data_IF_025962895560
#
_entry.id   IF_025962895560
#
_cell.length_a   1.000
_cell.length_b   1.000
_cell.length_c   1.000
_cell.angle_alpha   90.00
_cell.angle_beta   90.00
_cell.angle_gamma   90.00
#
_symmetry.space_group_name_H-M   'P 1'
#
loop_
_entity.id
_entity.type
_entity.pdbx_description
1 polymer ?
#
# COMPACT_ATOMS: atom_id res chain seq x y z
N UNK A 1 -15.49 13.13 -20.57
CA UNK A 1 -14.57 11.78 -19.81
C UNK A 1 -13.64 12.36 -19.23
N UNK A 2 -13.22 12.19 -17.50
CA UNK A 2 -12.63 12.00 -17.22
C UNK A 2 -11.21 10.92 -17.17
N UNK A 3 -9.54 11.74 -17.86
CA UNK A 3 -8.56 10.34 -18.29
C UNK A 3 -8.78 9.21 -16.85
N UNK A 4 -7.86 8.39 -17.67
CA UNK A 4 -7.23 7.77 -16.81
C UNK A 4 -6.58 8.14 -15.37
N UNK A 5 -6.84 7.68 -13.78
CA UNK A 5 -6.57 7.56 -12.57
C UNK A 5 -5.41 7.04 -12.15
N UNK A 6 -4.00 7.11 -12.99
CA UNK A 6 -3.57 6.47 -13.00
C UNK A 6 -2.84 7.76 -11.32
N UNK A 7 -2.52 6.50 -10.34
CA UNK A 7 -1.37 6.67 -9.20
C UNK A 7 -0.28 7.73 -9.68
N UNK A 8 0.09 8.76 -9.00
CA UNK A 8 1.62 9.85 -9.13
C UNK A 8 2.19 8.99 -8.08
N UNK A 9 2.04 8.26 -7.14
CA UNK A 9 3.08 7.02 -5.92
C UNK A 9 2.21 6.76 -4.55
N UNK A 10 2.42 5.97 -4.14
CA UNK A 10 1.88 5.48 -2.96
C UNK A 10 2.43 6.24 -1.75
N UNK A 11 2.28 6.17 -0.43
CA UNK A 11 2.93 6.66 0.84
C UNK A 11 2.62 5.30 1.59
N UNK A 12 3.08 4.27 2.14
CA UNK A 12 2.90 2.63 3.45
C UNK A 12 3.20 3.27 4.38
N UNK A 13 2.51 3.03 5.20
CA UNK A 13 2.80 3.54 6.50
C UNK A 13 3.51 4.99 6.87
N UNK A 14 3.87 5.06 8.40
CA UNK A 14 4.22 6.35 8.66
C UNK A 14 5.65 5.65 10.10
N UNK A 15 5.97 6.20 10.61
CA UNK A 15 6.48 6.01 11.77
C UNK A 15 6.09 5.63 13.07
N UNK A 16 4.47 6.32 13.06
CA UNK A 16 3.21 6.08 14.13
C UNK A 16 3.10 4.77 13.53
N UNK A 17 2.87 4.15 12.56
CA UNK A 17 2.18 2.82 12.25
C UNK A 17 3.36 2.06 12.53
N UNK A 18 4.87 1.82 12.24
CA UNK A 18 5.82 1.16 12.84
C UNK A 18 5.81 1.08 14.29
N UNK A 19 5.35 2.18 15.05
CA UNK A 19 5.36 1.90 16.74
C UNK A 19 3.93 1.40 17.30
N UNK A 20 3.05 1.52 16.08
CA UNK A 20 1.72 0.89 17.08
C UNK A 20 1.81 -0.70 16.62
N UNK A 21 2.82 -1.34 15.54
CA UNK A 21 3.05 -2.20 15.43
C UNK A 21 4.08 -2.98 15.91
N UNK A 22 4.78 -2.07 16.66
CA UNK A 22 5.73 -2.69 17.59
C UNK A 22 7.07 -3.20 16.69
N UNK A 23 7.38 -1.82 15.66
CA UNK A 23 8.51 -2.73 14.97
C UNK A 23 8.73 -1.21 14.54
N UNK A 24 8.98 -0.87 15.17
CA UNK A 24 9.82 0.66 15.37
C UNK A 24 11.25 0.82 14.89
N UNK A 25 12.02 -0.34 15.23
CA UNK A 25 13.42 -0.96 15.13
C UNK A 25 13.67 -1.25 13.74
N UNK A 26 12.99 -1.59 12.88
CA UNK A 26 12.70 -1.46 11.19
C UNK A 26 12.68 -0.26 10.95
N UNK A 27 13.11 1.08 11.16
CA UNK A 27 13.04 2.33 10.58
C UNK A 27 12.99 2.84 8.97
N UNK A 28 13.86 1.82 8.58
CA UNK A 28 14.93 1.77 7.27
C UNK A 28 14.24 1.00 6.34
N UNK A 29 13.30 0.91 5.03
CA UNK A 29 13.01 0.99 3.90
C UNK A 29 11.38 0.69 4.16
N UNK A 30 10.76 -0.93 3.06
CA UNK A 30 9.34 -0.96 3.30
C UNK A 30 8.78 -1.27 4.69
N UNK A 31 7.19 -1.26 4.26
CA UNK A 31 6.88 -1.03 5.60
C UNK A 31 6.80 -2.50 6.48
N UNK A 32 7.52 -2.78 7.70
CA UNK A 32 6.62 -3.74 8.44
C UNK A 32 5.89 -3.56 9.25
N UNK A 33 5.13 -4.41 9.07
CA UNK A 33 3.69 -4.48 10.33
C UNK A 33 3.62 -6.31 10.62
N UNK A 34 2.06 -5.97 11.74
CA UNK A 34 1.96 -7.49 11.98
C UNK A 34 0.83 -7.73 11.60
N UNK A 35 0.15 -9.04 10.96
CA UNK A 35 -0.97 -9.37 10.85
C UNK A 35 -2.16 -9.27 11.67
N UNK A 36 -3.03 -8.94 11.35
CA UNK A 36 -4.58 -8.96 12.27
C UNK A 36 -4.71 -7.41 12.42
N UNK A 37 -3.73 -6.11 12.47
CA UNK A 37 -4.18 -4.86 12.97
C UNK A 37 -3.64 -3.85 11.76
N UNK A 38 -4.54 -2.91 11.77
CA UNK A 38 -4.36 -1.68 10.58
C UNK A 38 -3.48 -0.81 10.04
N UNK A 39 -2.64 -0.55 9.14
CA UNK A 39 -1.94 0.46 8.69
C UNK A 39 -2.33 1.25 7.62
N UNK A 40 -1.77 2.37 7.55
CA UNK A 40 -2.10 3.88 6.59
C UNK A 40 -1.52 3.03 5.48
N UNK A 41 -2.13 3.52 4.36
CA UNK A 41 -1.82 3.72 2.87
C UNK A 41 -2.19 4.75 2.34
N UNK A 42 -1.44 5.62 1.35
CA UNK A 42 -1.70 6.70 1.08
C UNK A 42 -1.51 6.65 0.07
N UNK A 43 -2.61 6.80 -1.05
CA UNK A 43 -2.56 6.74 -2.44
C UNK A 43 -2.30 8.23 -3.04
N UNK A 44 -1.51 8.49 -4.13
CA UNK A 44 -0.83 9.91 -4.05
C UNK A 44 -2.05 10.03 -5.82
N UNK A 45 -3.36 10.66 -6.04
CA UNK A 45 -4.01 10.64 -7.25
C UNK A 45 -3.74 11.54 -8.29
N UNK A 46 -3.97 11.83 -9.21
CA UNK A 46 -3.57 12.98 -10.21
C UNK A 46 -5.05 14.31 -9.73
N UNK A 47 -6.15 13.78 -9.72
CA UNK A 47 -7.12 14.55 -9.17
C UNK A 47 -7.54 13.70 -7.86
N UNK A 48 -8.77 14.71 -7.21
CA UNK A 48 -9.74 13.98 -6.09
C UNK A 48 -10.41 12.68 -6.88
N UNK A 49 -10.84 11.45 -6.08
CA UNK A 49 -11.23 10.08 -5.75
C UNK A 49 -12.89 10.65 -6.17
N UNK A 50 -13.43 10.78 -7.01
CA UNK A 50 -14.80 10.25 -7.10
C UNK A 50 -15.25 8.71 -7.13
N UNK A 51 -15.92 8.28 -6.23
CA UNK A 51 -16.30 7.39 -5.14
C UNK A 51 -17.35 6.44 -6.45
N UNK A 52 -18.54 7.62 -7.55
CA UNK A 52 -19.34 7.20 -8.01
C UNK A 52 -18.82 6.67 -8.97
N UNK A 53 -18.04 7.66 -10.01
CA UNK A 53 -17.21 6.94 -11.68
C UNK A 53 -15.92 6.46 -10.72
N UNK A 54 -15.48 6.44 -9.89
CA UNK A 54 -13.83 5.49 -9.83
C UNK A 54 -13.85 4.24 -8.86
N UNK A 55 -13.04 3.39 -9.57
CA UNK A 55 -12.95 2.10 -8.88
C UNK A 55 -11.48 1.83 -8.14
N UNK A 56 -11.22 1.48 -7.01
CA UNK A 56 -9.92 1.20 -6.66
C UNK A 56 -9.28 0.01 -5.52
N UNK A 57 -8.58 -0.76 -6.42
CA UNK A 57 -8.38 -1.89 -5.93
C UNK A 57 -6.76 -1.84 -5.08
N UNK A 58 -6.93 -2.66 -3.69
CA UNK A 58 -5.61 -2.84 -3.63
C UNK A 58 -5.14 -4.22 -3.32
N UNK A 59 -3.91 -4.99 -3.88
CA UNK A 59 -3.91 -6.08 -3.87
C UNK A 59 -2.05 -6.54 -2.69
N UNK A 60 -2.40 -7.64 -2.19
CA UNK A 60 -1.10 -7.68 -1.46
C UNK A 60 -0.93 -9.33 -1.77
N UNK A 61 -0.05 -9.29 -2.66
CA UNK A 61 0.77 -10.41 -2.92
C UNK A 61 1.78 -10.98 -2.19
N UNK A 62 1.72 -12.28 -1.69
CA UNK A 62 2.72 -12.84 -1.10
C UNK A 62 4.16 -13.20 -2.31
N UNK A 63 5.33 -12.49 -1.99
CA UNK A 63 6.47 -13.28 -3.26
C UNK A 63 7.46 -13.77 -2.37
N UNK A 64 8.51 -14.90 -3.12
CA UNK A 64 9.11 -15.35 -2.55
C UNK A 64 10.97 -14.70 -3.15
N UNK A 65 10.82 -13.67 -3.86
CA UNK A 65 12.02 -13.76 -4.63
C UNK A 65 12.13 -12.20 -4.88
N UNK A 66 13.25 -11.14 -4.65
CA UNK A 66 13.63 -9.70 -4.93
C UNK A 66 13.57 -9.13 -6.40
N UNK A 67 13.18 -8.22 -6.36
CA UNK A 67 13.83 -7.21 -7.57
C UNK A 67 13.75 -5.89 -6.51
N UNK A 68 14.51 -4.88 -6.95
CA UNK A 68 14.56 -3.38 -6.60
C UNK A 68 14.58 -2.75 -7.86
N UNK A 69 14.01 -1.51 -7.74
CA UNK A 69 14.69 -0.28 -7.65
C UNK A 69 12.93 0.70 -7.47
N UNK A 70 13.05 1.58 -6.57
CA UNK A 70 12.13 2.43 -6.29
C UNK A 70 12.43 4.11 -6.23
N UNK A 71 11.59 5.37 -6.40
CA UNK A 71 11.56 6.57 -6.62
C UNK A 71 11.04 7.09 -5.76
N UNK A 72 11.29 8.15 -5.19
CA UNK A 72 10.30 8.94 -4.34
C UNK A 72 9.14 9.75 -5.25
N UNK A 73 7.95 9.84 -5.06
CA UNK A 73 6.98 9.50 -5.00
C UNK A 73 6.46 11.23 -5.31
N UNK A 74 6.28 12.23 -6.16
CA UNK A 74 6.05 13.04 -6.47
C UNK A 74 4.30 13.60 -5.43
N UNK A 75 4.86 14.77 -5.07
CA UNK A 75 3.29 15.22 -4.73
C UNK A 75 1.99 15.56 -5.42
N UNK A 76 0.64 15.30 -4.39
CA UNK A 76 -0.53 15.70 -5.32
C UNK A 76 -1.61 14.92 -3.98
N UNK A 77 -2.94 15.31 -4.57
CA UNK A 77 -3.93 14.86 -3.52
C UNK A 77 -3.91 13.63 -3.69
N UNK A 78 -4.09 13.29 -1.80
CA UNK A 78 -3.94 11.72 -1.43
C UNK A 78 -5.50 11.13 -1.05
N UNK A 79 -5.84 10.45 -1.75
CA UNK A 79 -6.38 8.55 -0.82
C UNK A 79 -6.26 8.35 0.20
N UNK A 80 -6.83 8.44 1.54
CA UNK A 80 -6.06 7.49 2.85
C UNK A 80 -7.14 6.04 3.13
N UNK A 81 -6.32 5.22 2.81
CA UNK A 81 -6.72 4.10 3.31
C UNK A 81 -6.13 3.64 4.49
N UNK A 82 -7.55 2.62 5.19
CA UNK A 82 -6.90 1.80 6.41
C UNK A 82 -6.91 0.58 5.69
N UNK A 83 -5.65 -0.17 6.10
CA UNK A 83 -5.43 -1.98 5.15
C UNK A 83 -5.09 -2.74 6.02
N UNK A 84 -6.18 -3.81 6.09
CA UNK A 84 -5.96 -4.75 7.45
C UNK A 84 -5.75 -5.96 6.66
N UNK A 85 -4.46 -6.86 7.05
CA UNK A 85 -4.10 -8.01 6.84
C UNK A 85 -5.37 -9.04 7.69
N UNK A 86 -5.93 -10.09 7.39
CA UNK A 86 -6.39 -11.22 8.20
C UNK A 86 -5.25 -11.74 9.20
N UNK A 87 -5.75 -12.05 10.32
CA UNK A 87 -4.62 -12.67 11.87
C UNK A 87 -4.07 -13.74 11.78
N UNK A 88 -4.54 -14.66 10.31
CA UNK A 88 -4.29 -15.87 9.87
C UNK A 88 -3.35 -15.40 8.40
N UNK A 89 -2.96 -14.24 7.99
CA UNK A 89 -2.07 -14.15 6.95
C UNK A 89 -1.44 -14.65 6.74
N UNK A 90 -0.58 -15.22 5.76
CA UNK A 90 1.06 -16.11 5.44
C UNK A 90 1.57 -14.76 6.14
N UNK A 91 3.55 -15.43 6.86
CA UNK A 91 3.82 -14.12 7.67
C UNK A 91 5.17 -14.33 6.19
N UNK A 92 5.45 -12.98 5.65
CA UNK A 92 6.52 -12.92 5.03
C UNK A 92 6.57 -11.03 4.29
N UNK A 93 7.13 -11.25 3.28
CA UNK A 93 7.17 -10.16 2.21
C UNK A 93 5.98 -10.21 1.05
N UNK A 94 4.86 -9.21 1.34
CA UNK A 94 4.16 -8.96 0.17
C UNK A 94 4.58 -7.82 -1.14
N UNK A 95 4.39 -7.99 -2.21
CA UNK A 95 4.00 -6.97 -2.85
C UNK A 95 2.70 -6.04 -3.31
N UNK A 96 2.97 -4.85 -3.06
CA UNK A 96 1.49 -4.00 -2.83
C UNK A 96 1.61 -3.71 -3.89
N UNK A 97 0.39 -3.73 -4.97
CA UNK A 97 -0.44 -3.44 -5.77
C UNK A 97 -1.57 -2.87 -6.02
N UNK A 98 -1.64 -1.16 -6.72
CA UNK A 98 -2.61 -0.91 -7.05
C UNK A 98 -3.20 -0.48 -8.08
N UNK A 99 -4.69 -0.85 -8.51
CA UNK A 99 -5.70 -0.67 -10.05
C UNK A 99 -6.44 0.22 -9.77
N UNK A 100 -6.62 1.16 -10.63
CA UNK A 100 -7.61 1.83 -10.55
C UNK A 100 -8.55 1.66 -11.65
N UNK A 101 -9.84 1.89 -11.82
CA UNK A 101 -10.95 1.82 -13.19
C UNK A 101 -11.60 3.21 -13.04
N UNK A 102 -11.36 3.75 -14.06
CA UNK A 102 -12.47 4.69 -14.55
C UNK A 102 -13.63 4.70 -15.88
N UNK A 103 -14.41 5.54 -16.00
CA UNK A 103 -14.75 5.63 -17.14
C UNK A 103 -13.83 5.47 -18.72
N UNK A 104 -12.81 5.94 -18.57
CA UNK A 104 -11.93 5.93 -19.21
C UNK A 104 -10.63 4.55 -19.62
N UNK A 105 -11.56 3.63 -18.48
CA UNK A 105 -10.57 2.65 -18.65
C UNK A 105 -10.33 2.42 -17.56
N UNK A 106 -9.09 1.15 -17.64
CA UNK A 106 -8.28 0.48 -16.40
C UNK A 106 -6.96 0.83 -16.33
N UNK A 107 -6.56 0.88 -15.09
CA UNK A 107 -4.82 1.31 -14.60
C UNK A 107 -4.11 0.23 -13.69
N UNK A 108 -3.15 -0.11 -14.37
CA UNK A 108 -2.51 -0.89 -13.11
C UNK A 108 -1.18 0.13 -13.10
N UNK A 109 -0.64 0.39 -11.70
CA UNK A 109 0.62 0.72 -11.01
C UNK A 109 1.33 -0.17 -11.71
N UNK A 110 3.18 0.34 -11.93
CA UNK A 110 3.85 -0.22 -12.04
C UNK A 110 4.15 -0.59 -10.43
N UNK A 111 4.81 -2.21 -10.97
CA UNK A 111 5.93 -2.96 -9.42
C UNK A 111 6.57 -1.41 -8.96
N UNK A 112 7.19 -1.56 -7.53
CA UNK A 112 7.99 -0.95 -6.99
C UNK A 112 8.33 -1.46 -5.87
N UNK A 113 9.63 -1.78 -5.30
CA UNK A 113 10.05 -2.72 -3.81
C UNK A 113 9.84 -1.98 -3.26
N UNK A 114 9.94 -0.62 -3.12
CA UNK A 114 10.09 0.51 -2.27
C UNK A 114 8.59 0.37 -1.55
N UNK A 115 7.25 -0.14 -1.80
CA UNK A 115 6.24 -0.38 -1.80
C UNK A 115 5.83 -1.35 -0.81
N UNK A 116 6.77 -2.33 -0.41
CA UNK A 116 6.48 -4.03 -0.13
C UNK A 116 5.75 -3.81 1.24
N UNK A 117 5.58 -4.87 1.25
CA UNK A 117 5.05 -5.12 2.77
C UNK A 117 5.44 -6.17 3.97
N UNK A 118 6.28 -6.47 4.63
CA UNK A 118 6.88 -7.24 5.27
C UNK A 118 5.74 -7.53 6.57
N UNK A 119 4.93 -8.67 6.60
CA UNK A 119 3.87 -8.94 7.42
C UNK A 119 4.57 -10.04 8.07
N UNK A 120 4.45 -9.69 10.03
CA UNK A 120 4.99 -10.77 10.79
C UNK A 120 3.59 -11.17 11.44
N UNK A 121 4.08 -12.25 12.25
CA UNK A 121 3.19 -12.52 13.85
C UNK A 121 2.71 -11.98 14.15
N UNK A 122 1.54 -11.49 14.70
CA UNK A 122 1.22 -10.13 15.97
C UNK A 122 0.70 -10.67 17.29
N UNK A 123 1.62 -10.93 18.17
CA UNK A 123 1.10 -11.00 20.01
C UNK A 123 -0.03 -10.70 20.12
N UNK A 124 0.11 -9.24 19.62
CA UNK A 124 -1.06 -8.47 20.62
C UNK A 124 -2.47 -8.26 19.86
N UNK A 125 -2.61 -9.62 18.44
CA UNK A 125 -3.87 -9.48 18.05
C UNK A 125 -4.45 -10.70 18.94
N UNK A 126 -5.72 -10.30 19.28
CA UNK A 126 -6.59 -11.07 20.59
C UNK A 126 -6.79 -12.51 19.73
#
# INVERSE_FOLDING_TARGET
PAGLLAPRGLVVGSAATRAAHHTAEYASGPLVARRGQPFDLRVLLPRPFDPEEDGLCVELTLVEEEEAEGAEPPGGPALRLAVTAPPHAPIGRYRLSVKTRTGAGEYAAPFDAANDVFLLFNPWCP
#
